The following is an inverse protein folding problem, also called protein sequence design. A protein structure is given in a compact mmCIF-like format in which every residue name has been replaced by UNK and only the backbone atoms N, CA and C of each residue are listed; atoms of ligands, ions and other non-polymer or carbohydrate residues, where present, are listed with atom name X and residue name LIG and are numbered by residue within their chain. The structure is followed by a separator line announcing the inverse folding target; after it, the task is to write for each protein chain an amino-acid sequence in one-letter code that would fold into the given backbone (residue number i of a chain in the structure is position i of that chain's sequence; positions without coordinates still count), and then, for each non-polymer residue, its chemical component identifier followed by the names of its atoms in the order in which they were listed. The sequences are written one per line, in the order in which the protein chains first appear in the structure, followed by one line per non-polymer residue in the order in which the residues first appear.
data_IF_097236312959
#
_entry.id   IF_097236312959
#
_cell.length_a   1.000
_cell.length_b   1.000
_cell.length_c   1.000
_cell.angle_alpha   90.00
_cell.angle_beta   90.00
_cell.angle_gamma   90.00
#
_symmetry.space_group_name_H-M   'P 1'
#
loop_
_entity.id
_entity.type
_entity.pdbx_description
1 polymer ?
#
# COMPACT_ATOMS: atom_id res chain seq x y z
N UNK A 1 9.11 4.90 40.40
CA UNK A 1 9.19 5.61 39.72
C UNK A 1 8.01 5.13 38.95
N UNK A 2 7.18 6.27 38.42
CA UNK A 2 5.68 5.90 37.80
C UNK A 2 5.76 5.98 36.34
N UNK A 3 5.02 4.88 35.89
CA UNK A 3 5.03 4.93 34.68
C UNK A 3 3.08 4.49 34.42
N UNK A 4 2.32 5.29 34.77
CA UNK A 4 0.54 5.24 34.78
C UNK A 4 0.72 6.44 33.77
N UNK A 5 0.89 6.20 32.55
CA UNK A 5 0.15 6.78 31.34
C UNK A 5 -1.13 6.30 31.34
N UNK A 6 -2.00 6.55 31.80
CA UNK A 6 -3.75 6.77 31.35
C UNK A 6 -3.55 7.90 30.67
N UNK A 7 -4.10 7.29 28.85
CA UNK A 7 -4.20 7.91 27.72
C UNK A 7 -5.02 8.97 27.96
N UNK A 8 -4.91 9.90 28.32
CA UNK A 8 -5.34 11.61 28.89
C UNK A 8 -6.02 11.61 27.41
N UNK A 9 -6.65 11.54 26.86
CA UNK A 9 -7.52 12.11 26.01
C UNK A 9 -7.41 13.89 25.78
N UNK A 10 -6.40 14.59 24.99
CA UNK A 10 -6.51 16.18 24.96
C UNK A 10 -7.18 16.24 24.52
N UNK A 11 -8.58 16.98 24.83
CA UNK A 11 -9.50 17.58 23.69
C UNK A 11 -8.77 19.11 23.57
N UNK A 12 -7.65 18.71 21.92
CA UNK A 12 -7.56 19.84 21.55
C UNK A 12 -8.02 20.32 19.83
N UNK A 13 -7.74 21.87 20.03
CA UNK A 13 -8.43 22.17 18.31
C UNK A 13 -7.10 22.66 17.68
N UNK A 14 -6.60 22.35 16.09
CA UNK A 14 -6.26 22.51 15.67
C UNK A 14 -6.37 23.83 14.78
N UNK A 15 -5.23 25.12 14.51
CA UNK A 15 -5.96 25.65 12.87
C UNK A 15 -5.41 25.16 12.13
N UNK A 16 -6.65 24.60 11.10
CA UNK A 16 -5.95 24.04 10.05
C UNK A 16 -6.01 25.03 8.45
N UNK A 17 -5.01 24.79 7.89
CA UNK A 17 -5.30 25.87 6.33
C UNK A 17 -5.50 24.67 5.36
N UNK A 18 -6.61 24.49 4.61
CA UNK A 18 -7.05 23.89 3.38
C UNK A 18 -7.04 24.50 2.15
N UNK A 19 -7.31 23.82 1.11
CA UNK A 19 -7.39 24.71 -0.32
C UNK A 19 -9.14 24.00 -0.40
N UNK A 20 -9.61 24.84 -1.09
CA UNK A 20 -11.14 25.53 -1.62
C UNK A 20 -10.78 24.75 -3.32
N UNK A 21 -11.90 23.77 -3.48
CA UNK A 21 -11.82 23.68 -4.85
C UNK A 21 -13.88 23.68 -5.58
N UNK A 22 -13.61 24.55 -6.44
CA UNK A 22 -14.71 24.50 -7.07
C UNK A 22 -15.59 23.57 -8.55
N UNK A 23 -14.53 22.63 -8.29
CA UNK A 23 -14.84 21.57 -9.61
C UNK A 23 -14.20 20.32 -8.51
N UNK A 24 -15.24 19.02 -9.02
CA UNK A 24 -14.66 17.53 -8.47
C UNK A 24 -14.64 16.69 -9.69
N UNK A 25 -13.45 16.40 -10.01
CA UNK A 25 -12.88 15.06 -10.60
C UNK A 25 -12.45 13.92 -10.11
N UNK A 26 -12.96 13.57 -9.10
CA UNK A 26 -13.31 12.44 -8.23
C UNK A 26 -14.25 11.28 -8.59
N UNK A 27 -14.36 10.42 -8.73
CA UNK A 27 -15.30 9.31 -8.88
C UNK A 27 -15.93 8.86 -7.57
N UNK A 28 -15.21 9.33 -6.21
CA UNK A 28 -15.94 9.12 -5.28
C UNK A 28 -16.98 10.12 -4.92
N UNK A 29 -17.75 9.31 -3.83
CA UNK A 29 -18.50 10.41 -3.36
C UNK A 29 -18.39 11.22 -2.11
N UNK A 30 -17.26 12.20 -2.38
CA UNK A 30 -16.34 12.80 -1.48
C UNK A 30 -16.70 14.32 -1.08
N UNK A 31 -16.61 15.05 -0.27
CA UNK A 31 -16.28 15.89 -0.55
C UNK A 31 -15.28 17.16 -1.02
N UNK A 32 -14.09 16.47 -0.75
CA UNK A 32 -12.63 16.34 -0.62
C UNK A 32 -11.45 15.36 -0.69
N UNK A 33 -10.27 15.93 -0.65
CA UNK A 33 -9.67 15.18 -0.49
C UNK A 33 -8.68 15.21 0.54
N UNK A 34 -7.86 14.53 1.95
CA UNK A 34 -7.22 14.51 2.98
C UNK A 34 -5.61 14.35 2.36
N UNK A 35 -4.84 15.62 2.01
CA UNK A 35 -3.24 14.85 1.69
C UNK A 35 -2.36 14.87 2.67
N UNK A 36 -2.00 13.25 2.79
CA UNK A 36 -0.95 12.91 3.80
C UNK A 36 0.42 13.29 3.14
N UNK A 37 0.67 13.95 2.19
CA UNK A 37 2.17 14.20 1.89
C UNK A 37 2.82 15.03 2.66
N UNK A 38 4.13 14.42 2.33
CA UNK A 38 5.72 15.10 3.37
C UNK A 38 5.53 16.95 3.61
N UNK A 39 5.24 17.47 3.04
CA UNK A 39 4.89 18.96 2.26
C UNK A 39 4.42 19.89 2.91
N UNK A 40 4.59 20.97 3.47
CA UNK A 40 4.37 21.92 4.34
C UNK A 40 2.69 21.97 4.92
N UNK A 41 2.51 22.22 3.59
CA UNK A 41 0.45 22.39 3.66
C UNK A 41 -0.65 20.41 3.81
N UNK A 42 0.14 19.83 4.11
CA UNK A 42 -0.22 18.55 4.14
C UNK A 42 -0.80 18.58 6.37
N UNK A 43 -1.98 17.93 6.49
CA UNK A 43 -2.71 17.73 7.77
C UNK A 43 -1.74 17.10 8.82
N UNK A 44 -0.74 16.21 8.18
CA UNK A 44 0.30 15.56 9.58
C UNK A 44 1.27 16.81 10.05
N UNK A 45 1.84 17.40 9.00
CA UNK A 45 2.71 18.52 8.94
C UNK A 45 2.19 19.89 9.96
N UNK A 46 1.03 20.14 9.10
CA UNK A 46 -0.06 21.52 10.26
C UNK A 46 0.34 21.21 11.74
N UNK A 47 -0.50 20.05 12.12
CA UNK A 47 -0.67 19.42 13.13
C UNK A 47 0.86 19.44 14.30
N UNK A 48 2.02 18.74 13.40
CA UNK A 48 3.28 19.04 14.15
C UNK A 48 3.62 20.31 14.53
N UNK A 49 3.95 21.21 13.22
CA UNK A 49 3.87 22.50 13.94
C UNK A 49 3.58 23.25 14.55
N UNK A 50 2.25 22.82 15.44
CA UNK A 50 1.73 23.92 15.84
C UNK A 50 1.66 22.55 17.81
N UNK A 51 2.97 21.11 17.20
CA UNK A 51 3.12 20.57 18.68
C UNK A 51 1.91 20.03 19.50
N UNK A 52 0.86 19.38 18.03
CA UNK A 52 -0.11 19.03 18.81
C UNK A 52 0.29 17.33 18.69
N UNK A 53 0.82 16.78 18.02
CA UNK A 53 1.20 15.65 16.96
C UNK A 53 2.49 15.49 16.75
N UNK A 54 3.36 14.43 16.95
CA UNK A 54 4.57 13.68 16.79
C UNK A 54 3.94 13.89 14.61
N UNK A 55 5.67 13.87 14.01
CA UNK A 55 5.85 13.89 12.57
C UNK A 55 5.65 12.76 12.17
N UNK A 56 4.34 12.00 12.53
CA UNK A 56 4.28 10.64 11.55
C UNK A 56 2.13 10.43 11.63
N UNK A 57 1.85 9.52 11.07
CA UNK A 57 0.50 9.15 11.04
C UNK A 57 0.82 8.03 10.82
N UNK A 58 -0.59 6.98 10.88
CA UNK A 58 -0.48 5.22 10.88
C UNK A 58 -1.87 5.32 10.27
N UNK A 59 -1.91 4.47 9.19
CA UNK A 59 -3.29 4.08 8.36
C UNK A 59 -2.99 2.49 7.99
N UNK A 60 -4.33 2.56 8.33
CA UNK A 60 -4.82 1.40 8.44
C UNK A 60 -6.06 1.45 7.42
N UNK A 61 -5.85 1.04 6.40
CA UNK A 61 -7.22 0.56 5.42
C UNK A 61 -7.80 -0.82 5.65
N UNK A 62 -9.20 -0.85 4.97
CA UNK A 62 -10.02 -1.62 5.43
C UNK A 62 -10.67 -1.99 3.76
N UNK A 63 -10.85 -3.49 3.15
CA UNK A 63 -10.96 -3.77 2.08
C UNK A 63 -13.12 -4.22 2.00
N UNK A 64 -12.92 -3.77 3.23
CA UNK A 64 -14.60 -3.62 3.24
C UNK A 64 -15.18 -2.48 2.36
N UNK A 65 -16.89 -2.45 1.83
CA UNK A 65 -17.46 -1.56 1.36
C UNK A 65 -17.69 -0.65 2.04
N UNK A 66 -18.09 -0.79 3.36
CA UNK A 66 -18.75 0.23 4.55
C UNK A 66 -17.27 0.31 5.90
N UNK A 67 -16.23 0.79 5.31
CA UNK A 67 -15.80 1.47 6.67
C UNK A 67 -14.88 -0.06 7.44
N UNK A 68 -14.24 0.76 8.64
CA UNK A 68 -13.37 -0.18 9.18
C UNK A 68 -12.33 -0.26 9.08
N UNK A 69 -11.66 0.86 8.64
CA UNK A 69 -9.96 1.59 8.77
C UNK A 69 -10.44 2.31 10.04
N UNK A 70 -8.57 3.17 9.96
CA UNK A 70 -8.62 3.92 10.67
C UNK A 70 -7.65 4.79 10.00
N UNK A 71 -7.39 6.06 10.53
CA UNK A 71 -6.48 7.07 10.68
C UNK A 71 -5.84 7.72 11.90
N UNK A 72 -4.90 7.63 12.18
CA UNK A 72 -4.65 8.51 13.20
C UNK A 72 -3.39 9.02 13.06
N UNK A 73 -3.38 10.67 13.54
CA UNK A 73 -1.83 11.31 13.85
C UNK A 73 -1.41 11.38 15.07
N UNK A 74 -0.12 10.29 14.70
CA UNK A 74 0.39 9.55 16.17
C UNK A 74 1.31 8.48 15.18
N UNK A 75 1.77 8.04 16.34
CA UNK A 75 2.29 6.74 15.79
C UNK A 75 1.51 5.48 16.47
N UNK A 76 1.28 4.29 15.88
CA UNK A 76 0.63 3.46 16.44
C UNK A 76 1.62 1.90 17.31
N UNK A 77 1.62 1.63 18.25
CA UNK A 77 2.84 0.37 18.85
C UNK A 77 1.69 -1.07 18.41
N UNK A 78 1.98 -1.47 17.66
CA UNK A 78 1.75 -2.87 17.29
C UNK A 78 3.05 -3.94 17.83
N UNK A 79 2.35 -5.27 18.48
CA UNK A 79 4.12 -6.17 18.68
C UNK A 79 4.37 -6.96 17.16
N UNK A 80 3.59 -6.27 15.68
CA UNK A 80 4.66 -7.25 14.80
C UNK A 80 4.57 -5.98 13.42
N UNK A 81 5.06 -4.66 13.95
CA UNK A 81 5.41 -4.14 12.89
C UNK A 81 6.79 -4.41 12.06
N UNK A 82 7.07 -4.26 10.74
CA UNK A 82 7.83 -4.37 10.04
C UNK A 82 8.17 -3.19 9.51
N UNK A 83 9.72 -2.77 9.59
CA UNK A 83 10.00 -1.02 8.98
C UNK A 83 11.35 -1.24 7.94
N UNK A 84 10.91 -0.20 7.28
CA UNK A 84 11.36 0.09 5.92
C UNK A 84 11.50 1.54 5.84
N UNK A 85 12.82 1.80 5.77
CA UNK A 85 13.62 3.36 5.84
C UNK A 85 12.33 3.87 4.29
N UNK A 86 12.14 4.86 4.40
CA UNK A 86 11.54 6.03 2.90
C UNK A 86 12.41 6.54 2.78
N UNK A 87 12.95 7.38 1.31
CA UNK A 87 14.02 8.54 0.98
C UNK A 87 13.08 9.76 0.95
N UNK A 88 13.54 10.43 2.26
CA UNK A 88 12.83 11.64 2.67
C UNK A 88 13.24 12.83 0.92
N UNK A 89 13.96 12.48 0.06
CA UNK A 89 14.25 13.63 -0.85
C UNK A 89 13.48 13.51 -1.98
N UNK A 90 12.36 12.72 -2.19
CA UNK A 90 11.44 11.83 -3.18
C UNK A 90 10.01 12.75 -2.87
N UNK A 91 9.19 13.11 -3.41
CA UNK A 91 8.33 13.81 -3.20
C UNK A 91 7.28 13.01 -2.74
N UNK A 92 7.07 11.58 -2.90
CA UNK A 92 6.26 11.00 -2.12
C UNK A 92 6.79 10.25 -1.50
N UNK A 93 5.90 9.32 -0.77
CA UNK A 93 6.38 8.09 0.25
C UNK A 93 7.28 7.01 -0.17
N UNK A 94 8.42 7.37 -0.74
CA UNK A 94 8.88 6.12 -1.67
C UNK A 94 9.93 5.12 -0.71
N UNK A 95 9.79 4.06 -1.14
CA UNK A 95 10.67 2.63 -0.04
C UNK A 95 11.33 1.95 -1.43
N UNK A 96 12.21 1.07 -1.10
CA UNK A 96 13.12 0.99 -2.00
C UNK A 96 12.99 -0.95 -1.51
N UNK A 97 12.20 -1.77 -2.58
CA UNK A 97 12.03 -2.69 -3.46
C UNK A 97 13.43 -3.24 -3.53
N UNK A 98 13.68 -4.09 -2.84
CA UNK A 98 14.36 -5.39 -3.20
C UNK A 98 14.55 -6.40 -4.16
N UNK A 99 13.17 -7.17 -3.95
CA UNK A 99 12.64 -8.59 -4.31
C UNK A 99 11.28 -8.67 -4.31
N UNK A 100 10.78 -9.90 -5.69
CA UNK A 100 9.71 -10.76 -5.26
C UNK A 100 9.42 -11.70 -4.94
N UNK A 101 9.07 -12.67 -4.34
CA UNK A 101 8.59 -13.88 -3.83
C UNK A 101 7.72 -14.67 -4.05
N UNK A 102 7.41 -15.78 -4.74
CA UNK A 102 6.23 -16.24 -4.63
C UNK A 102 6.40 -17.89 -4.55
N UNK A 103 5.73 -18.32 -3.39
CA UNK A 103 5.63 -19.49 -3.04
C UNK A 103 7.35 -19.96 -2.32
N UNK A 104 7.11 -18.88 -1.49
CA UNK A 104 8.94 -18.68 -0.92
C UNK A 104 9.92 -18.74 -1.90
N UNK A 105 10.43 -18.87 -3.11
CA UNK A 105 11.53 -18.47 -4.28
C UNK A 105 11.16 -17.22 -4.85
N UNK A 106 12.30 -16.67 -4.51
CA UNK A 106 12.65 -15.06 -5.53
C UNK A 106 12.70 -15.33 -7.01
N UNK A 107 11.88 -14.27 -7.30
CA UNK A 107 11.54 -14.28 -8.81
C UNK A 107 13.12 -13.68 -9.72
N UNK A 108 13.64 -14.07 -10.93
CA UNK A 108 14.47 -13.68 -11.18
C UNK A 108 14.20 -12.56 -11.86
N UNK A 109 13.80 -11.21 -11.00
CA UNK A 109 13.66 -9.88 -11.32
C UNK A 109 15.34 -9.28 -11.55
N UNK A 110 15.41 -8.19 -12.26
CA UNK A 110 16.76 -7.46 -12.29
C UNK A 110 16.47 -6.66 -10.94
N UNK A 111 17.15 -6.74 -9.41
CA UNK A 111 17.03 -5.82 -8.76
C UNK A 111 16.69 -4.39 -9.17
N UNK A 112 18.18 -4.07 -10.29
CA UNK A 112 18.05 -2.53 -11.18
C UNK A 112 16.34 -2.04 -11.55
N UNK A 113 15.51 -2.72 -11.55
CA UNK A 113 14.17 -2.87 -12.28
C UNK A 113 13.80 -1.90 -10.51
N UNK A 114 13.77 -2.06 -9.78
CA UNK A 114 13.63 -1.31 -8.47
C UNK A 114 14.15 -0.30 -8.29
N UNK A 115 15.59 -0.15 -8.48
CA UNK A 115 16.19 1.24 -7.91
C UNK A 115 15.94 2.10 -8.21
N UNK A 116 16.10 2.88 -7.08
CA UNK A 116 15.37 4.10 -6.81
C UNK A 116 16.04 5.05 -8.04
N UNK A 117 15.08 6.08 -8.85
CA UNK A 117 15.77 7.15 -9.77
C UNK A 117 14.46 8.16 -9.40
N UNK A 118 14.64 9.46 -10.44
CA UNK A 118 13.85 10.26 -11.13
C UNK A 118 12.46 9.78 -11.43
N UNK A 119 12.31 9.00 -11.73
CA UNK A 119 11.13 8.17 -12.62
C UNK A 119 10.99 6.64 -12.41
N UNK A 120 11.93 6.07 -11.21
CA UNK A 120 11.29 4.43 -10.62
C UNK A 120 12.10 4.84 -9.34
N UNK A 121 11.35 3.27 -8.59
CA UNK A 121 11.12 2.80 -7.35
C UNK A 121 9.75 2.65 -6.79
N UNK A 122 9.72 2.48 -5.76
CA UNK A 122 8.30 1.88 -4.99
C UNK A 122 7.60 2.78 -4.33
N UNK A 123 6.73 3.39 -4.77
CA UNK A 123 5.72 4.63 -4.04
C UNK A 123 4.47 3.74 -3.50
N UNK A 124 4.40 4.47 -2.12
CA UNK A 124 3.22 3.84 -1.13
C UNK A 124 1.96 5.23 -1.94
N UNK A 125 1.13 4.75 -2.45
CA UNK A 125 -0.23 5.47 -3.11
C UNK A 125 -1.80 4.99 -2.03
N UNK A 126 -2.45 5.98 -1.97
CA UNK A 126 -3.34 5.17 -0.71
C UNK A 126 -4.41 6.05 -2.37
N UNK A 127 -4.13 6.59 -3.20
CA UNK A 127 -5.01 7.22 -4.20
C UNK A 127 -5.37 6.37 -5.47
N UNK A 128 -4.54 5.63 -5.36
CA UNK A 128 -5.06 4.55 -6.27
C UNK A 128 -5.55 2.90 -6.05
N UNK A 129 -6.23 2.22 -6.84
CA UNK A 129 -7.03 0.95 -6.11
C UNK A 129 -6.31 -0.06 -6.22
N UNK A 130 -5.56 -0.84 -7.44
CA UNK A 130 -4.68 -1.40 -7.56
C UNK A 130 -3.55 -1.21 -7.59
N UNK A 131 -2.02 -1.95 -7.04
CA UNK A 131 -1.11 -2.27 -6.78
C UNK A 131 -0.47 -2.24 -8.22
N UNK A 132 0.27 -1.45 -9.26
CA UNK A 132 0.83 -1.21 -10.31
C UNK A 132 2.17 -1.59 -10.10
N UNK A 133 2.43 -2.85 -11.17
CA UNK A 133 4.26 -3.06 -11.03
C UNK A 133 4.91 -2.20 -12.69
N UNK A 134 5.71 -2.49 -13.07
CA UNK A 134 6.48 -2.67 -13.85
C UNK A 134 6.56 -3.80 -14.79
N UNK A 135 5.93 -3.40 -15.78
CA UNK A 135 5.73 -4.23 -17.06
C UNK A 135 6.50 -6.19 -16.76
N UNK A 136 7.79 -5.81 -16.94
CA UNK A 136 9.26 -6.98 -16.59
C UNK A 136 8.96 -7.52 -15.24
N UNK A 137 8.56 -6.89 -14.22
CA UNK A 137 8.26 -7.61 -12.67
C UNK A 137 6.65 -8.37 -12.95
N UNK A 138 5.78 -7.62 -13.75
CA UNK A 138 4.23 -8.26 -14.04
C UNK A 138 4.51 -9.54 -14.58
N UNK A 139 4.89 -9.31 -15.41
CA UNK A 139 5.43 -10.81 -16.51
C UNK A 139 6.11 -12.02 -15.83
N UNK A 140 6.95 -11.87 -14.97
CA UNK A 140 7.81 -12.26 -13.92
C UNK A 140 6.89 -13.00 -12.80
N UNK A 141 5.97 -12.24 -12.57
CA UNK A 141 4.96 -12.38 -11.84
C UNK A 141 3.98 -13.55 -11.82
N UNK A 142 3.35 -13.14 -13.41
CA UNK A 142 2.21 -14.06 -13.70
C UNK A 142 2.65 -15.10 -14.38
N UNK A 143 4.02 -15.08 -14.81
CA UNK A 143 4.45 -16.42 -15.76
C UNK A 143 4.78 -17.34 -14.50
N UNK A 144 5.45 -17.10 -13.54
CA UNK A 144 5.44 -17.78 -11.91
C UNK A 144 4.44 -17.78 -11.89
N UNK A 145 3.49 -17.81 -11.53
CA UNK A 145 1.57 -17.92 -11.17
C UNK A 145 0.30 -18.74 -11.95
N UNK A 146 1.17 -18.42 -13.48
CA UNK A 146 0.39 -19.30 -14.32
C UNK A 146 1.28 -20.58 -14.50
N UNK A 147 2.33 -20.52 -14.02
CA UNK A 147 3.23 -22.65 -14.08
C UNK A 147 3.07 -22.91 -12.81
N UNK A 148 2.54 -22.21 -11.93
CA UNK A 148 2.38 -23.30 -10.49
C UNK A 148 0.76 -23.35 -10.03
N UNK A 149 0.19 -22.21 -10.69
CA UNK A 149 -1.66 -22.85 -10.45
C UNK A 149 -1.69 -23.94 -11.66
N UNK A 150 -1.58 -25.57 -11.38
CA UNK A 150 -1.91 -26.10 -11.63
C UNK A 150 -2.88 -26.80 -12.57
N UNK A 151 -4.27 -26.09 -13.23
CA UNK A 151 -5.64 -26.27 -13.71
C UNK A 151 -5.82 -25.51 -15.02
N UNK A 152 -5.21 -23.83 -14.70
CA UNK A 152 -6.10 -23.02 -15.29
C UNK A 152 -5.20 -22.55 -16.89
N UNK A 153 -5.84 -22.53 -17.83
CA UNK A 153 -5.42 -21.78 -18.58
C UNK A 153 -5.82 -20.51 -18.53
N UNK A 154 -5.30 -19.60 -18.20
CA UNK A 154 -5.23 -18.16 -18.20
C UNK A 154 -5.98 -17.52 -19.90
N UNK A 155 -6.66 -16.03 -19.93
CA UNK A 155 -7.08 -15.29 -20.55
C UNK A 155 -6.64 -13.97 -20.33
N UNK A 156 -6.64 -12.89 -21.23
CA UNK A 156 -6.59 -11.70 -21.14
C UNK A 156 -8.09 -11.46 -20.66
N UNK A 157 -8.96 -10.25 -20.22
CA UNK A 157 -9.71 -9.75 -20.43
C UNK A 157 -9.93 -8.81 -21.78
N UNK A 158 -10.65 -8.28 -21.69
CA UNK A 158 -11.21 -6.95 -22.62
C UNK A 158 -10.42 -5.34 -22.75
N UNK A 159 -9.44 -5.34 -21.61
CA UNK A 159 -9.13 -4.52 -20.92
C UNK A 159 -7.29 -5.01 -20.79
N UNK A 160 -6.96 -6.22 -21.01
CA UNK A 160 -5.74 -6.67 -20.92
C UNK A 160 -5.25 -7.44 -19.82
N UNK A 161 -6.17 -7.30 -18.86
CA UNK A 161 -5.66 -8.43 -17.48
C UNK A 161 -5.47 -9.42 -17.26
N UNK A 162 -5.02 -10.26 -16.97
CA UNK A 162 -4.50 -11.69 -17.08
C UNK A 162 -5.86 -12.13 -16.35
N UNK A 163 -7.05 -13.40 -16.59
CA UNK A 163 -7.84 -13.90 -15.88
C UNK A 163 -7.77 -15.37 -15.68
N UNK A 164 -7.93 -15.46 -14.91
CA UNK A 164 -7.69 -17.54 -14.20
C UNK A 164 -9.04 -17.90 -14.14
N UNK A 165 -9.22 -19.37 -14.96
CA UNK A 165 -10.77 -20.01 -14.46
C UNK A 165 -10.66 -21.32 -14.33
N UNK A 166 -11.11 -21.45 -13.28
CA UNK A 166 -11.28 -22.79 -12.98
C UNK A 166 -13.26 -23.13 -11.74
N UNK A 167 -13.50 -24.37 -12.09
CA UNK A 167 -14.49 -24.51 -11.66
C UNK A 167 -14.31 -24.84 -9.98
N UNK A 168 -13.63 -24.87 -9.86
CA UNK A 168 -13.07 -25.54 -7.96
C UNK A 168 -13.79 -24.38 -7.17
N UNK A 169 -14.55 -24.87 -6.13
CA UNK A 169 -14.35 -23.86 -5.11
C UNK A 169 -13.80 -23.34 -3.98
N UNK A 170 -12.34 -24.07 -4.30
CA UNK A 170 -11.08 -23.92 -3.60
C UNK A 170 -10.20 -23.85 -4.36
N UNK A 171 -10.16 -23.21 -5.56
CA UNK A 171 -9.55 -22.88 -6.75
C UNK A 171 -8.46 -21.46 -6.23
N UNK A 172 -9.04 -20.39 -5.26
CA UNK A 172 -8.36 -19.49 -4.55
C UNK A 172 -7.52 -19.66 -3.92
N UNK A 173 -7.58 -21.04 -3.03
CA UNK A 173 -6.79 -21.30 -2.47
C UNK A 173 -5.24 -22.01 -2.75
N UNK A 174 -5.08 -22.37 -4.34
CA UNK A 174 -4.31 -22.59 -5.00
C UNK A 174 -3.18 -22.03 -5.35
N UNK A 175 -3.23 -20.42 -5.44
CA UNK A 175 -2.90 -19.20 -5.31
C UNK A 175 -1.64 -19.05 -4.26
N UNK A 176 -0.28 -19.34 -4.82
CA UNK A 176 0.68 -18.87 -4.05
C UNK A 176 0.75 -17.74 -3.23
N UNK A 177 1.39 -17.77 -1.91
CA UNK A 177 1.74 -16.39 -1.35
C UNK A 177 2.51 -15.55 -1.80
N UNK A 178 2.39 -13.95 -2.19
CA UNK A 178 3.41 -13.15 -2.79
C UNK A 178 3.84 -12.43 -1.72
N UNK A 179 5.28 -12.59 -1.88
CA UNK A 179 5.76 -11.26 -0.65
C UNK A 179 6.66 -10.29 -1.53
N UNK A 180 6.55 -9.13 -1.07
CA UNK A 180 7.50 -7.73 -1.56
C UNK A 180 8.62 -7.76 -0.40
N UNK A 181 9.89 -7.84 -1.08
CA UNK A 181 11.00 -7.41 -0.09
C UNK A 181 11.43 -6.04 -0.08
N UNK A 182 12.09 -5.51 0.99
CA UNK A 182 12.26 -4.02 0.60
C UNK A 182 13.54 -4.34 1.82
N UNK A 183 14.29 -2.93 1.63
CA UNK A 183 15.53 -2.54 2.58
C UNK A 183 15.19 -3.05 3.82
N UNK A 184 16.16 -2.56 4.53
CA UNK A 184 16.15 -3.31 6.41
C UNK A 184 15.08 -4.72 6.88
N UNK A 185 15.14 -5.02 5.89
CA UNK A 185 14.33 -6.53 6.13
C UNK A 185 13.29 -6.98 6.05
N UNK A 186 12.44 -5.76 5.64
CA UNK A 186 11.04 -6.01 5.68
C UNK A 186 9.93 -6.29 4.82
N UNK A 187 9.16 -7.25 4.86
CA UNK A 187 8.18 -7.76 3.74
C UNK A 187 6.90 -7.64 3.82
N UNK A 188 6.61 -7.45 2.55
CA UNK A 188 5.07 -7.47 2.99
C UNK A 188 4.79 -8.34 2.18
N UNK A 189 3.51 -9.40 2.67
CA UNK A 189 2.96 -10.68 2.70
C UNK A 189 1.45 -10.42 1.50
N UNK A 190 0.82 -10.65 0.97
CA UNK A 190 -0.08 -10.38 -0.01
C UNK A 190 -0.68 -12.08 -0.11
N UNK A 191 -1.82 -11.90 0.68
CA UNK A 191 -2.73 -13.48 0.27
C UNK A 191 -3.74 -12.94 -1.40
N UNK A 192 -4.39 -14.79 -1.39
CA UNK A 192 -4.50 -14.30 -2.59
C UNK A 192 -5.66 -13.43 -2.68
N UNK A 193 -6.31 -13.28 -1.81
CA UNK A 193 -7.47 -12.55 -1.51
C UNK A 193 -7.26 -10.69 -1.78
N UNK A 194 -5.81 -10.67 -1.78
CA UNK A 194 -5.22 -9.30 -1.60
C UNK A 194 -4.95 -8.83 -3.19
N UNK A 195 -4.57 -10.16 -3.77
CA UNK A 195 -3.97 -9.43 -5.20
C UNK A 195 -4.81 -10.21 -6.75
N UNK A 196 -5.82 -10.85 -6.35
CA UNK A 196 -6.79 -11.43 -7.17
C UNK A 196 -8.45 -10.57 -6.95
N UNK A 197 -8.90 -10.40 -7.73
CA UNK A 197 -10.27 -9.98 -8.06
C UNK A 197 -11.24 -10.90 -8.74
N UNK A 198 -11.99 -11.42 -7.86
CA UNK A 198 -13.48 -12.11 -8.34
C UNK A 198 -14.34 -11.02 -9.88
N UNK A 199 -13.94 -11.64 -10.73
CA UNK A 199 -15.11 -10.96 -11.93
C UNK A 199 -16.03 -11.83 -11.94
N UNK A 200 -17.16 -11.10 -11.44
CA UNK A 200 -18.66 -12.43 -11.52
C UNK A 200 -19.30 -11.74 -12.75
#
# INVERSE_FOLDING_TARGET
MNDERTGRAFNSTAKLIFGCSTFRSLTADTDGVLGLGKGGPSMVMQLYTQGLVPRVFSHCLSGKMHGGGFLTFGEVELPNISYSRYDPSRLHYSLSLESISVGGKSLPINPGLFTQSSYRGTIVDSGTTNGILVAEAFDHLLSFISKNVSSSTYTFDGFGYPCFTDDSPSFRDSFPLVHFNFVDGASMTFHPAEYLLEVK
#
